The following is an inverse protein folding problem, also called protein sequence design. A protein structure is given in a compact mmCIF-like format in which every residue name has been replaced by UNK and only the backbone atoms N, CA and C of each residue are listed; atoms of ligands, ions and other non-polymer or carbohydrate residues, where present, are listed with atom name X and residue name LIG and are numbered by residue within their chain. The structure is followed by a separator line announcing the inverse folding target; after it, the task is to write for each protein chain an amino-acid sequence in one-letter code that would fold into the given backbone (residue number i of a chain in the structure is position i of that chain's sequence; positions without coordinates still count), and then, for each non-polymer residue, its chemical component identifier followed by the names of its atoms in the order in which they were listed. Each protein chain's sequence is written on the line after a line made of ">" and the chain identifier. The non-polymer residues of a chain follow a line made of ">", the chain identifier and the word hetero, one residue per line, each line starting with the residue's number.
data_IF_182562002873
#
_entry.id   IF_182562002873
#
_cell.length_a   1.000
_cell.length_b   1.000
_cell.length_c   1.000
_cell.angle_alpha   90.00
_cell.angle_beta   90.00
_cell.angle_gamma   90.00
#
_symmetry.space_group_name_H-M   'P 1'
#
loop_
_entity.id
_entity.type
_entity.pdbx_description
1 polymer ?
#
# COMPACT_ATOMS: atom_id res chain seq x y z
N UNK A 1 4.87 -27.52 -7.82
CA UNK A 1 4.55 -25.99 -7.22
C UNK A 1 3.74 -26.22 -8.39
N UNK A 2 2.37 -25.01 -7.94
CA UNK A 2 1.51 -25.04 -8.67
C UNK A 2 1.96 -23.97 -10.26
N UNK A 3 2.79 -22.97 -9.66
CA UNK A 3 3.23 -22.24 -11.03
C UNK A 3 4.19 -23.05 -12.01
N UNK A 4 4.99 -24.02 -11.10
CA UNK A 4 5.56 -25.34 -12.82
C UNK A 4 4.97 -25.83 -12.87
N UNK A 5 3.84 -26.43 -12.88
CA UNK A 5 2.67 -27.10 -13.40
C UNK A 5 2.19 -26.10 -14.25
N UNK A 6 1.61 -24.75 -14.27
CA UNK A 6 1.13 -24.21 -15.12
C UNK A 6 2.26 -23.43 -16.05
N UNK A 7 3.47 -23.66 -16.15
CA UNK A 7 4.57 -23.47 -17.19
C UNK A 7 4.84 -24.38 -18.05
N UNK A 8 4.17 -25.94 -17.15
CA UNK A 8 4.55 -26.99 -18.05
C UNK A 8 3.45 -26.76 -19.39
N UNK A 9 2.11 -26.62 -18.90
CA UNK A 9 0.81 -26.73 -19.87
C UNK A 9 0.29 -25.13 -20.27
N UNK A 10 1.58 -24.26 -21.23
CA UNK A 10 1.34 -22.78 -21.54
C UNK A 10 0.55 -23.51 -22.86
N UNK A 11 -0.87 -22.92 -23.02
CA UNK A 11 -1.43 -22.48 -24.21
C UNK A 11 -2.12 -23.84 -24.40
N UNK A 12 -2.53 -25.18 -23.45
CA UNK A 12 -3.19 -26.26 -23.40
C UNK A 12 -4.44 -25.76 -22.30
N UNK A 13 -5.44 -26.93 -22.73
CA UNK A 13 -6.84 -26.63 -21.47
C UNK A 13 -6.47 -27.78 -20.07
N UNK A 14 -6.34 -26.77 -18.87
CA UNK A 14 -6.31 -27.36 -17.78
C UNK A 14 -7.62 -27.17 -16.98
N UNK A 15 -7.99 -28.30 -16.61
CA UNK A 15 -8.60 -28.50 -15.43
C UNK A 15 -8.59 -28.05 -14.16
N UNK A 16 -8.89 -27.12 -12.96
CA UNK A 16 -8.34 -26.86 -12.14
C UNK A 16 -9.82 -27.67 -11.09
N UNK A 17 -9.60 -28.41 -10.23
CA UNK A 17 -10.25 -28.95 -8.95
C UNK A 17 -10.24 -27.72 -8.03
N UNK A 18 -10.61 -26.55 -7.43
CA UNK A 18 -10.54 -25.99 -6.27
C UNK A 18 -11.66 -26.32 -5.33
N UNK A 19 -11.11 -26.24 -4.18
CA UNK A 19 -12.08 -26.33 -2.96
C UNK A 19 -12.50 -24.75 -2.67
N UNK A 20 -13.52 -24.10 -2.88
CA UNK A 20 -14.06 -23.02 -2.08
C UNK A 20 -15.23 -23.46 -0.84
N UNK A 21 -14.61 -23.57 0.41
CA UNK A 21 -15.10 -23.94 1.76
C UNK A 21 -15.46 -25.14 1.90
N UNK A 22 -16.45 -26.12 1.63
CA UNK A 22 -16.95 -27.09 1.89
C UNK A 22 -17.52 -27.41 0.10
N UNK A 23 -17.73 -26.72 -0.71
CA UNK A 23 -17.86 -26.92 -2.36
C UNK A 23 -16.22 -27.78 -2.74
N UNK A 24 -16.67 -28.53 -3.70
CA UNK A 24 -15.83 -28.86 -4.79
C UNK A 24 -16.44 -28.00 -6.10
N UNK A 25 -15.58 -27.03 -7.22
CA UNK A 25 -15.32 -26.70 -8.09
C UNK A 25 -14.84 -27.21 -9.11
N UNK A 26 -15.18 -27.68 -10.50
CA UNK A 26 -13.73 -27.75 -11.46
C UNK A 26 -14.31 -26.40 -12.77
N UNK A 27 -12.92 -25.73 -12.75
CA UNK A 27 -12.52 -24.60 -13.74
C UNK A 27 -12.17 -25.42 -14.53
N UNK A 28 -11.95 -24.85 -16.20
CA UNK A 28 -10.83 -25.55 -16.92
C UNK A 28 -10.66 -23.53 -17.11
N UNK A 29 -9.46 -23.45 -17.20
CA UNK A 29 -8.44 -22.59 -17.67
C UNK A 29 -7.37 -22.95 -18.66
N UNK A 30 -7.30 -22.16 -19.61
CA UNK A 30 -5.76 -21.69 -20.53
C UNK A 30 -5.00 -20.74 -20.34
N UNK A 31 -3.42 -21.46 -19.74
CA UNK A 31 -2.58 -20.82 -19.34
C UNK A 31 -1.86 -19.38 -20.72
N UNK A 32 -2.03 -18.73 -20.70
CA UNK A 32 -1.53 -17.86 -21.61
C UNK A 32 -0.15 -17.95 -21.47
N UNK A 33 0.80 -17.90 -23.16
CA UNK A 33 1.38 -18.35 -23.40
C UNK A 33 2.76 -17.45 -22.81
N UNK A 34 2.53 -16.02 -22.88
CA UNK A 34 2.69 -14.90 -22.12
C UNK A 34 2.07 -14.20 -21.37
N UNK A 35 2.82 -14.17 -20.30
CA UNK A 35 2.28 -13.11 -19.15
C UNK A 35 2.51 -11.94 -19.15
N UNK A 36 1.92 -10.73 -18.76
CA UNK A 36 2.92 -9.43 -18.44
C UNK A 36 3.03 -9.55 -17.02
N UNK A 37 3.88 -8.77 -16.71
CA UNK A 37 4.73 -8.71 -15.35
C UNK A 37 3.87 -8.83 -13.93
N UNK A 38 2.54 -8.07 -14.16
CA UNK A 38 1.54 -7.76 -13.41
C UNK A 38 0.72 -8.85 -13.68
N UNK A 39 0.69 -9.83 -14.05
CA UNK A 39 -0.39 -10.52 -14.11
C UNK A 39 0.06 -12.20 -15.30
N UNK A 40 0.15 -13.24 -13.94
CA UNK A 40 1.33 -14.53 -14.34
C UNK A 40 0.29 -15.69 -15.35
N UNK A 41 0.77 -16.26 -15.77
CA UNK A 41 0.27 -17.04 -16.86
C UNK A 41 -1.48 -17.14 -16.82
N UNK A 42 -1.58 -17.44 -15.56
CA UNK A 42 -3.42 -17.95 -15.43
C UNK A 42 -3.64 -16.93 -14.50
N UNK A 43 -3.26 -15.68 -14.05
CA UNK A 43 -3.30 -14.42 -13.52
C UNK A 43 -3.78 -15.26 -11.82
N UNK A 44 -3.22 -16.18 -11.45
CA UNK A 44 -3.27 -16.71 -10.03
C UNK A 44 -2.33 -16.35 -9.26
N UNK A 45 -2.21 -15.71 -8.57
CA UNK A 45 -1.17 -15.56 -7.66
C UNK A 45 -1.03 -16.20 -6.23
N UNK A 46 0.35 -17.37 -5.92
CA UNK A 46 -0.13 -17.61 -4.45
C UNK A 46 0.54 -16.81 -3.70
N UNK A 47 -0.82 -16.17 -2.82
CA UNK A 47 -0.19 -15.75 -1.36
C UNK A 47 -0.12 -16.55 -0.20
N UNK A 48 1.44 -16.93 -0.16
CA UNK A 48 1.93 -17.76 0.81
C UNK A 48 2.15 -16.74 1.64
N UNK A 49 0.94 -16.41 2.87
CA UNK A 49 1.01 -15.90 4.00
C UNK A 49 1.55 -16.77 5.10
N UNK A 50 2.27 -17.03 5.52
CA UNK A 50 2.64 -18.10 6.78
C UNK A 50 3.20 -17.12 8.31
N UNK A 51 1.65 -17.57 8.84
CA UNK A 51 1.20 -17.14 9.77
C UNK A 51 2.36 -17.36 11.26
N UNK A 52 3.07 -16.75 10.90
CA UNK A 52 4.14 -17.34 12.00
C UNK A 52 3.78 -17.41 13.54
N UNK A 53 3.42 -17.83 14.43
CA UNK A 53 3.09 -17.68 16.13
C UNK A 53 4.25 -17.23 16.51
N UNK A 54 4.61 -16.67 17.11
CA UNK A 54 5.17 -16.05 18.10
C UNK A 54 4.73 -16.59 19.51
N UNK A 55 5.42 -16.61 20.73
CA UNK A 55 4.54 -16.24 22.26
C UNK A 55 4.66 -14.84 22.40
N UNK A 56 3.47 -15.08 23.38
CA UNK A 56 3.07 -13.24 23.61
C UNK A 56 4.09 -12.62 23.83
N UNK A 57 4.88 -13.12 24.86
CA UNK A 57 6.46 -12.29 25.73
C UNK A 57 7.34 -11.91 24.71
N UNK A 58 7.35 -12.64 23.69
CA UNK A 58 8.30 -12.14 22.16
C UNK A 58 7.58 -11.79 21.21
N UNK A 59 6.04 -11.31 21.21
CA UNK A 59 5.32 -10.58 20.08
C UNK A 59 5.77 -9.13 19.81
N UNK A 60 6.42 -8.09 21.14
CA UNK A 60 6.70 -7.12 21.00
C UNK A 60 7.79 -6.96 20.10
N UNK A 61 9.01 -7.79 20.44
CA UNK A 61 10.19 -7.73 20.11
C UNK A 61 9.98 -7.99 18.31
N UNK A 62 9.01 -9.45 18.72
CA UNK A 62 9.30 -9.33 16.48
C UNK A 62 7.94 -8.40 16.05
N UNK A 63 7.38 -7.89 16.34
CA UNK A 63 6.51 -6.68 16.04
C UNK A 63 7.36 -5.71 15.57
N UNK A 64 8.18 -5.54 16.55
CA UNK A 64 9.37 -4.20 16.38
C UNK A 64 10.29 -4.73 15.31
N UNK A 65 10.84 -5.82 14.85
CA UNK A 65 11.52 -6.33 13.77
C UNK A 65 10.85 -5.92 12.67
N UNK A 66 9.60 -6.58 12.46
CA UNK A 66 8.30 -6.18 11.33
C UNK A 66 7.86 -5.31 11.07
N UNK A 67 8.02 -4.32 11.99
CA UNK A 67 7.87 -2.73 11.78
C UNK A 67 9.16 -1.96 10.99
N UNK A 68 10.20 -2.37 11.63
CA UNK A 68 11.43 -1.62 10.95
C UNK A 68 11.64 -2.38 9.24
N UNK A 69 11.16 -3.82 9.50
CA UNK A 69 11.03 -4.75 7.96
C UNK A 69 11.01 -3.72 6.80
N UNK A 70 9.25 -3.04 7.33
CA UNK A 70 8.30 -2.96 6.57
C UNK A 70 8.33 -1.07 6.27
N UNK A 71 9.09 -0.64 7.32
CA UNK A 71 9.49 0.79 7.32
C UNK A 71 10.58 0.80 6.50
N UNK A 72 11.18 0.28 6.17
CA UNK A 72 12.46 -0.07 5.30
C UNK A 72 12.33 0.00 3.80
N UNK A 73 10.88 -1.03 3.91
CA UNK A 73 10.36 -1.24 2.65
C UNK A 73 9.83 0.34 2.46
N UNK A 74 8.65 0.71 2.98
CA UNK A 74 7.94 1.97 2.26
C UNK A 74 9.01 3.19 2.28
N UNK A 75 10.18 3.17 2.85
CA UNK A 75 11.03 3.94 2.64
C UNK A 75 11.81 4.00 0.92
N UNK A 76 12.14 2.87 1.06
CA UNK A 76 12.52 1.88 -0.70
C UNK A 76 11.58 2.95 -1.64
N UNK A 77 10.16 1.93 -1.31
CA UNK A 77 9.53 2.44 -2.10
C UNK A 77 8.56 3.53 -2.83
N UNK A 78 8.95 4.85 -1.58
CA UNK A 78 8.67 6.07 -1.70
C UNK A 78 9.71 6.65 -2.64
N UNK A 79 11.50 6.38 -2.24
CA UNK A 79 12.18 6.80 -2.85
C UNK A 79 12.00 6.64 -4.17
N UNK A 80 12.08 4.89 -4.65
CA UNK A 80 11.52 4.98 -5.98
C UNK A 80 10.24 5.60 -6.97
N UNK A 81 8.90 5.94 -6.01
CA UNK A 81 8.30 6.57 -6.45
C UNK A 81 8.09 8.03 -6.64
N UNK A 82 9.56 8.71 -5.82
CA UNK A 82 9.85 10.01 -6.36
C UNK A 82 10.80 9.94 -7.34
N UNK A 83 11.83 8.87 -7.78
CA UNK A 83 12.60 8.71 -8.87
C UNK A 83 12.13 8.26 -10.04
N UNK A 84 10.68 7.61 -10.04
CA UNK A 84 9.92 7.32 -11.05
C UNK A 84 8.89 8.60 -11.80
N UNK A 85 8.47 9.43 -10.98
CA UNK A 85 7.76 11.04 -11.35
C UNK A 85 9.04 11.71 -12.11
N UNK A 86 10.57 11.73 -11.48
CA UNK A 86 11.66 12.75 -12.12
C UNK A 86 12.03 12.03 -13.32
N UNK A 87 11.76 10.35 -13.47
CA UNK A 87 12.09 10.11 -14.81
C UNK A 87 10.79 10.58 -15.70
N UNK A 88 9.41 10.66 -15.20
CA UNK A 88 8.92 10.56 -16.21
C UNK A 88 7.66 9.26 -16.29
N UNK A 89 8.21 8.35 -15.56
CA UNK A 89 7.72 7.39 -15.66
C UNK A 89 6.40 6.83 -14.64
N UNK A 90 5.18 8.17 -14.85
CA UNK A 90 4.26 7.87 -14.09
C UNK A 90 3.04 7.26 -14.28
N UNK A 91 2.95 6.40 -15.25
CA UNK A 91 1.53 5.51 -15.41
C UNK A 91 2.00 4.51 -15.02
N UNK A 92 3.10 3.93 -13.97
CA UNK A 92 3.50 2.96 -13.43
C UNK A 92 2.85 3.31 -11.72
N UNK A 93 2.87 3.88 -11.26
CA UNK A 93 2.55 4.65 -10.24
C UNK A 93 0.94 4.72 -9.81
N UNK A 94 0.22 3.66 -9.34
CA UNK A 94 -0.88 3.67 -8.77
C UNK A 94 -1.31 4.23 -7.42
N UNK A 95 -1.58 5.29 -7.25
CA UNK A 95 -2.24 5.70 -5.98
C UNK A 95 -3.42 5.85 -5.37
N UNK A 96 -3.66 4.74 -4.13
CA UNK A 96 -4.95 4.16 -3.85
C UNK A 96 -5.93 5.45 -3.17
N UNK A 97 -6.91 5.27 -3.10
CA UNK A 97 -7.27 6.50 -2.24
C UNK A 97 -8.67 5.90 -1.26
N UNK A 98 -9.37 6.59 -0.68
CA UNK A 98 -10.23 6.49 0.57
C UNK A 98 -10.93 5.17 -0.05
N UNK A 99 -11.76 5.45 -1.31
CA UNK A 99 -12.55 4.47 -1.55
C UNK A 99 -11.80 3.18 -1.50
N UNK A 100 -10.78 3.24 -2.39
CA UNK A 100 -10.04 2.10 -2.57
C UNK A 100 -9.57 1.24 -1.14
N UNK A 101 -9.06 1.78 -0.59
CA UNK A 101 -8.62 1.40 0.92
C UNK A 101 -9.93 1.32 1.33
N UNK A 102 -11.25 1.85 1.57
CA UNK A 102 -12.56 1.00 1.91
C UNK A 102 -12.62 -0.67 1.23
N UNK A 103 -12.26 -0.50 -0.03
CA UNK A 103 -12.57 -1.81 -0.76
C UNK A 103 -11.74 -2.79 -0.46
N UNK A 104 -10.72 -2.54 -0.49
CA UNK A 104 -9.26 -3.39 0.22
C UNK A 104 -10.05 -4.02 1.31
N UNK A 105 -10.18 -3.15 2.54
CA UNK A 105 -10.61 -3.52 3.89
C UNK A 105 -11.82 -4.43 4.39
N UNK A 106 -12.96 -4.37 2.69
CA UNK A 106 -14.02 -5.07 3.19
C UNK A 106 -13.25 -6.55 2.56
N UNK A 107 -12.60 -6.61 1.95
CA UNK A 107 -12.30 -7.59 1.17
C UNK A 107 -11.41 -8.45 1.76
N UNK A 108 -10.56 -7.80 3.04
CA UNK A 108 -9.71 -8.53 3.43
C UNK A 108 -10.37 -8.81 4.85
N UNK A 109 -11.35 -8.12 5.43
CA UNK A 109 -12.40 -8.64 6.71
C UNK A 109 -13.03 -9.78 6.25
N UNK A 110 -13.36 -10.37 5.17
CA UNK A 110 -13.88 -11.85 4.79
C UNK A 110 -12.82 -12.55 4.79
N UNK A 111 -11.35 -11.96 4.83
CA UNK A 111 -10.58 -13.29 5.17
C UNK A 111 -10.51 -13.82 6.59
N UNK A 112 -10.87 -12.32 7.32
CA UNK A 112 -10.83 -12.60 9.39
C UNK A 112 -9.99 -11.96 9.46
N UNK A 113 -9.56 -12.14 10.89
CA UNK A 113 -8.90 -10.95 11.98
C UNK A 113 -7.44 -11.45 11.65
N UNK A 114 -6.63 -12.31 11.60
CA UNK A 114 -5.73 -12.63 11.25
C UNK A 114 -4.75 -12.05 9.61
N UNK A 115 -5.69 -11.46 9.32
CA UNK A 115 -5.42 -10.79 7.87
C UNK A 115 -5.72 -9.18 8.29
N UNK A 116 -7.23 -8.95 8.53
CA UNK A 116 -7.17 -7.47 8.70
C UNK A 116 -6.03 -6.85 10.00
N UNK A 117 -6.03 -7.41 10.74
CA UNK A 117 -4.74 -7.19 12.04
C UNK A 117 -3.53 -6.92 11.63
N UNK A 118 -2.68 -7.23 10.65
CA UNK A 118 -1.90 -7.20 9.62
C UNK A 118 -1.57 -5.66 8.74
N UNK A 119 -3.03 -5.81 7.74
CA UNK A 119 -3.99 -4.97 7.13
C UNK A 119 -3.73 -3.38 7.85
N UNK A 120 -4.65 -3.64 8.97
CA UNK A 120 -4.67 -2.15 9.52
C UNK A 120 -3.08 -1.55 10.24
N UNK A 121 -1.90 -2.50 10.22
CA UNK A 121 -1.10 -2.23 11.08
C UNK A 121 -0.35 -1.65 9.94
N UNK A 122 -0.14 -1.59 8.67
CA UNK A 122 -0.24 -1.32 7.42
C UNK A 122 -0.03 0.12 6.98
N UNK A 123 -1.89 0.12 7.41
CA UNK A 123 -2.20 1.62 7.34
C UNK A 123 -2.39 2.25 8.61
N UNK A 124 -1.43 2.01 9.76
CA UNK A 124 -0.65 2.97 10.64
C UNK A 124 0.27 3.44 10.78
N UNK A 125 0.93 2.20 9.73
CA UNK A 125 2.01 2.85 9.65
C UNK A 125 2.19 4.13 8.63
N UNK A 126 1.94 3.79 7.07
CA UNK A 126 1.74 4.29 5.97
C UNK A 126 1.13 5.94 6.63
N UNK A 127 0.08 6.35 7.82
CA UNK A 127 -0.20 7.43 8.25
C UNK A 127 0.58 7.83 9.23
N UNK A 128 1.88 7.49 10.05
CA UNK A 128 2.92 7.73 10.75
C UNK A 128 4.06 8.26 9.62
N UNK A 129 4.13 7.61 8.57
CA UNK A 129 5.13 8.05 7.44
C UNK A 129 4.92 9.30 6.88
N UNK A 130 3.74 9.02 6.48
CA UNK A 130 3.19 10.95 5.65
C UNK A 130 3.61 11.40 6.50
N UNK A 131 2.82 11.72 8.31
CA UNK A 131 2.59 12.70 9.28
C UNK A 131 4.09 13.20 9.70
N UNK A 132 5.00 12.28 9.19
CA UNK A 132 6.82 12.41 9.28
C UNK A 132 7.36 13.68 8.14
N UNK A 133 7.04 13.46 7.03
CA UNK A 133 6.99 14.18 5.91
C UNK A 133 6.78 15.76 5.88
N UNK A 134 7.41 16.49 5.49
CA UNK A 134 7.78 17.97 5.73
C UNK A 134 6.81 18.72 5.09
N UNK A 135 5.37 17.94 4.88
CA UNK A 135 4.34 18.77 3.96
C UNK A 135 3.91 19.41 4.75
N UNK A 136 3.44 20.99 4.16
CA UNK A 136 2.37 21.54 5.12
C UNK A 136 1.18 20.76 5.29
N UNK A 137 0.60 21.23 6.93
CA UNK A 137 -0.60 20.82 6.86
C UNK A 137 -0.80 19.56 8.19
N UNK A 138 0.60 19.24 7.75
CA UNK A 138 0.93 17.66 8.49
C UNK A 138 1.73 17.80 9.40
N UNK A 139 1.89 16.63 10.96
CA UNK A 139 2.79 17.28 11.85
C UNK A 139 4.69 17.38 11.44
N UNK A 140 4.74 16.56 10.64
CA UNK A 140 5.99 16.74 10.21
C UNK A 140 6.45 18.28 8.98
N UNK A 141 5.48 19.07 8.72
CA UNK A 141 5.62 19.48 8.13
C UNK A 141 5.86 21.20 9.47
N UNK A 142 5.07 21.20 10.87
CA UNK A 142 5.46 22.18 12.00
C UNK A 142 6.98 21.94 12.59
N UNK A 143 6.98 19.98 12.15
CA UNK A 143 8.32 20.13 13.11
C UNK A 143 9.42 20.44 11.97
N UNK A 144 9.64 20.43 10.86
CA UNK A 144 10.36 21.05 9.78
C UNK A 144 10.33 22.29 9.73
N UNK A 145 9.35 23.49 10.24
CA UNK A 145 9.58 24.75 10.27
C UNK A 145 10.06 25.21 11.28
N UNK A 146 10.03 24.73 13.03
CA UNK A 146 10.65 24.69 14.15
C UNK A 146 12.11 24.22 14.09
N UNK A 147 12.83 23.47 13.35
CA UNK A 147 13.94 23.19 12.66
C UNK A 147 14.60 24.02 12.28
N UNK A 148 13.99 24.64 11.09
CA UNK A 148 14.45 25.94 10.38
C UNK A 148 14.66 27.03 11.23
N UNK A 149 13.63 27.48 12.50
CA UNK A 149 13.52 28.63 13.30
C UNK A 149 14.87 28.03 13.87
N UNK A 150 15.20 27.30 14.19
CA UNK A 150 15.88 26.84 15.45
C UNK A 150 17.55 26.93 14.64
N UNK A 151 17.64 26.22 13.38
CA UNK A 151 19.07 27.18 12.74
C UNK A 151 18.87 28.57 12.34
N UNK A 152 17.81 29.55 12.07
CA UNK A 152 18.01 30.58 11.94
C UNK A 152 18.09 31.62 13.09
N UNK A 153 17.71 30.98 14.12
CA UNK A 153 17.61 31.57 15.41
C UNK A 153 16.97 32.87 15.83
N UNK A 154 15.77 32.64 14.56
CA UNK A 154 14.46 33.94 14.65
C UNK A 154 13.13 32.85 14.32
N UNK A 155 12.16 33.48 15.01
CA UNK A 155 11.03 32.66 14.57
C UNK A 155 10.22 33.45 13.41
N UNK A 156 9.67 32.30 12.86
CA UNK A 156 8.98 32.61 11.16
C UNK A 156 7.72 33.42 11.57
N UNK A 157 7.27 34.19 10.74
CA UNK A 157 6.02 34.86 10.90
C UNK A 157 4.97 34.00 11.20
N UNK A 158 3.96 34.22 12.22
CA UNK A 158 3.31 33.09 12.77
C UNK A 158 1.81 33.42 11.24
N UNK A 159 1.82 34.50 10.66
CA UNK A 159 1.21 35.23 9.93
C UNK A 159 1.58 34.02 8.53
N UNK A 160 2.56 34.32 8.20
CA UNK A 160 3.15 33.00 6.71
C UNK A 160 3.27 31.68 7.12
N UNK A 161 3.74 31.04 8.69
CA UNK A 161 3.30 29.46 8.75
C UNK A 161 1.52 29.26 8.69
N UNK A 162 1.01 30.07 9.37
CA UNK A 162 -1.00 29.81 9.01
C UNK A 162 -1.12 29.38 7.68
N UNK A 163 -0.10 30.89 6.63
CA UNK A 163 -0.98 30.79 5.75
C UNK A 163 -0.69 29.27 4.65
N UNK A 164 0.30 29.00 4.86
CA UNK A 164 1.24 28.10 3.83
C UNK A 164 0.75 26.56 5.03
N UNK A 165 0.48 26.65 6.14
CA UNK A 165 -0.72 25.16 6.92
C UNK A 165 -1.55 25.39 6.19
N UNK A 166 -2.47 26.65 6.24
CA UNK A 166 -4.06 26.52 5.50
C UNK A 166 -4.03 26.24 4.05
N UNK A 167 -2.98 26.66 2.89
CA UNK A 167 -3.02 26.65 1.75
C UNK A 167 -2.15 25.04 1.63
N UNK A 168 -1.54 24.14 2.04
CA UNK A 168 -1.14 22.95 2.04
C UNK A 168 -2.68 21.84 2.40
N UNK A 169 -3.07 22.38 3.45
CA UNK A 169 -4.30 21.43 4.03
C UNK A 169 -5.61 22.13 2.70
N UNK A 170 -5.91 22.86 1.42
CA UNK A 170 -6.73 23.21 1.20
C UNK A 170 -6.20 22.70 -0.14
N UNK A 171 -4.43 22.16 -0.52
CA UNK A 171 -4.38 21.44 -1.47
C UNK A 171 -4.50 19.97 -1.18
N UNK A 172 -4.15 19.33 0.02
CA UNK A 172 -4.04 17.92 0.63
C UNK A 172 -5.63 17.25 0.22
N UNK A 173 -6.75 18.54 1.01
CA UNK A 173 -8.32 17.98 0.16
C UNK A 173 -8.46 18.11 -1.01
N UNK A 174 -8.02 19.26 -1.52
CA UNK A 174 -8.34 18.86 -3.52
C UNK A 174 -7.69 17.61 -4.29
N UNK A 175 -6.26 17.35 -3.41
CA UNK A 175 -5.86 16.04 -4.07
C UNK A 175 -6.47 14.77 -3.78
N UNK A 176 -7.18 14.55 -2.25
CA UNK A 176 -8.30 13.85 -1.90
C UNK A 176 -9.12 13.23 -2.21
N UNK A 177 -9.61 14.62 -2.39
CA UNK A 177 -11.31 14.40 -3.80
C UNK A 177 -10.50 13.95 -5.21
N UNK A 178 -9.45 14.69 -5.48
CA UNK A 178 -9.09 13.85 -6.78
C UNK A 178 -8.97 12.44 -6.83
N UNK A 179 -8.02 11.85 -6.01
CA UNK A 179 -8.04 10.60 -6.44
C UNK A 179 -9.21 10.03 -5.81
N UNK A 180 -9.86 9.81 -5.04
CA UNK A 180 -11.27 9.51 -4.73
C UNK A 180 -11.99 9.30 -5.84
N UNK A 181 -12.29 10.62 -6.34
CA UNK A 181 -12.97 10.67 -7.96
C UNK A 181 -12.13 9.71 -8.73
N UNK A 182 -10.98 9.32 -8.79
CA UNK A 182 -10.20 8.34 -9.52
C UNK A 182 -10.88 7.01 -9.37
N UNK A 183 -10.48 6.71 -7.93
CA UNK A 183 -10.76 5.31 -7.44
C UNK A 183 -12.49 5.06 -7.62
N UNK A 184 -13.02 5.80 -7.65
CA UNK A 184 -14.56 5.57 -7.69
C UNK A 184 -15.11 5.07 -9.22
N UNK A 185 -13.96 6.01 -9.96
CA UNK A 185 -14.41 5.81 -11.96
C UNK A 185 -13.49 4.37 -11.89
N UNK A 186 -13.03 3.83 -11.27
CA UNK A 186 -12.42 2.55 -11.31
C UNK A 186 -12.84 1.48 -10.56
N UNK A 187 -13.77 1.25 -9.48
CA UNK A 187 -14.35 0.38 -8.89
C UNK A 187 -15.53 0.71 -9.62
N UNK A 188 -16.30 1.42 -9.95
CA UNK A 188 -17.49 1.48 -10.49
C UNK A 188 -17.67 1.78 -12.19
#
# INVERSE_FOLDING_TARGET
>A
DIQSFVEAYRGEEITIIIRRGKEIMRLTATPRITASADEGLLGIQMGRIAIRRVPWYFAPIAGAKILAEKTNMMVYGFGELVAAVWRGRTNEVAVTGPVGIYIFADQIATLGLGYLLPFLGVLSLNLAFLNILPIPALDGGRVFFLCIEKIRGTRINPRIESMIHVTGFVLLIALMIFVTYKDVVRFF
#
